data_IF_359635228260
#
_entry.id   IF_359635228260
#
_cell.length_a   1.000
_cell.length_b   1.000
_cell.length_c   1.000
_cell.angle_alpha   90.00
_cell.angle_beta   90.00
_cell.angle_gamma   90.00
#
_symmetry.space_group_name_H-M   'P 1'
#
loop_
_entity.id
_entity.type
_entity.pdbx_description
1 polymer ?
#
# COMPACT_ATOMS: atom_id res chain seq x y z
N UNK A 1 12.16 -3.12 32.74
CA UNK A 1 11.85 -4.56 32.30
C UNK A 1 11.02 -4.65 31.55
N UNK A 2 10.83 -5.17 30.01
CA UNK A 2 9.75 -5.34 29.36
C UNK A 2 8.65 -5.86 29.37
N UNK A 3 7.23 -5.43 29.43
CA UNK A 3 6.08 -6.61 29.61
C UNK A 3 6.24 -7.72 28.76
N UNK A 4 5.27 -9.18 29.23
CA UNK A 4 4.99 -9.85 28.33
C UNK A 4 4.10 -9.45 27.15
N UNK A 5 3.34 -8.85 27.41
CA UNK A 5 2.51 -8.26 26.50
C UNK A 5 3.07 -7.40 25.30
N UNK A 6 4.03 -6.29 25.76
CA UNK A 6 5.04 -5.70 24.61
C UNK A 6 5.59 -6.98 23.52
N UNK A 7 6.07 -7.72 24.30
CA UNK A 7 6.92 -9.22 23.63
C UNK A 7 6.05 -9.44 22.73
N UNK A 8 5.39 -10.29 23.11
CA UNK A 8 4.44 -10.54 21.89
C UNK A 8 3.75 -10.18 21.03
N UNK A 9 3.38 -8.55 21.15
CA UNK A 9 3.03 -8.15 19.94
C UNK A 9 3.90 -7.59 19.33
N UNK A 10 5.42 -7.40 19.26
CA UNK A 10 6.38 -7.36 18.82
C UNK A 10 7.10 -8.51 17.87
N UNK A 11 6.55 -9.55 18.57
CA UNK A 11 6.32 -10.96 17.81
C UNK A 11 5.73 -11.33 16.63
N UNK A 12 3.87 -10.39 17.09
CA UNK A 12 2.81 -11.17 16.20
C UNK A 12 3.63 -10.05 15.30
N UNK A 13 4.11 -8.67 15.03
CA UNK A 13 4.07 -7.57 14.23
C UNK A 13 4.96 -8.68 13.19
N UNK A 14 6.64 -8.41 13.44
CA UNK A 14 7.47 -9.66 12.98
C UNK A 14 6.52 -10.66 12.00
N UNK A 15 6.09 -11.58 12.88
CA UNK A 15 5.36 -12.49 11.87
C UNK A 15 4.53 -12.06 10.67
N UNK A 16 3.80 -11.34 11.06
CA UNK A 16 3.03 -10.46 9.95
C UNK A 16 3.68 -9.79 8.77
N UNK A 17 4.86 -8.75 9.10
CA UNK A 17 5.54 -8.62 8.03
C UNK A 17 6.58 -9.78 7.45
N UNK A 18 6.97 -11.23 8.62
CA UNK A 18 7.94 -12.22 7.30
C UNK A 18 6.76 -12.61 6.51
N UNK A 19 6.07 -13.26 6.87
CA UNK A 19 4.69 -13.89 6.19
C UNK A 19 4.27 -12.48 4.92
N UNK A 20 4.01 -11.71 5.11
CA UNK A 20 3.53 -11.07 4.02
C UNK A 20 4.67 -9.97 2.93
N UNK A 21 6.06 -9.90 3.39
CA UNK A 21 7.23 -9.08 3.16
C UNK A 21 7.00 -8.68 1.45
N UNK A 22 6.96 -10.19 0.65
CA UNK A 22 6.97 -10.14 -0.62
C UNK A 22 5.00 -10.19 -1.31
N UNK A 23 4.26 -9.85 -0.53
CA UNK A 23 2.52 -9.68 -1.23
C UNK A 23 2.64 -8.10 -0.78
N UNK A 24 1.64 -7.84 -2.43
CA UNK A 24 1.41 -6.30 -2.65
C UNK A 24 -0.30 -6.52 -3.24
N UNK A 25 -1.00 -5.52 -2.69
CA UNK A 25 -2.12 -5.31 -2.90
C UNK A 25 -2.09 -4.10 -4.36
N UNK A 26 -2.33 -4.53 -5.50
CA UNK A 26 -1.71 -3.70 -7.13
C UNK A 26 -3.32 -3.13 -7.24
N UNK A 27 -3.41 -1.71 -7.35
CA UNK A 27 -4.43 -1.19 -8.25
C UNK A 27 -3.74 -0.46 -9.35
N UNK A 28 -4.59 -0.07 -10.97
CA UNK A 28 -4.53 -0.11 -12.03
C UNK A 28 -5.50 0.79 -12.34
N UNK A 29 -5.09 1.93 -13.04
CA UNK A 29 -6.23 3.04 -13.53
C UNK A 29 -5.32 3.70 -15.28
N UNK A 30 -6.25 3.37 -16.05
CA UNK A 30 -5.55 3.69 -17.41
C UNK A 30 -6.74 5.27 -17.98
N UNK A 31 -6.35 5.56 -18.20
CA UNK A 31 -6.97 6.91 -18.75
C UNK A 31 -6.69 7.65 -19.95
N UNK A 32 -7.57 8.80 -20.59
CA UNK A 32 -6.84 9.53 -22.10
C UNK A 32 -6.03 10.45 -21.35
N UNK A 33 -6.10 11.28 -20.03
CA UNK A 33 -4.88 11.89 -19.61
C UNK A 33 -5.20 11.58 -18.07
N UNK A 34 -4.35 11.74 -17.40
CA UNK A 34 -4.30 11.83 -15.57
C UNK A 34 -3.27 13.31 -15.38
N UNK A 35 -4.13 13.97 -14.51
CA UNK A 35 -3.98 15.33 -14.37
C UNK A 35 -3.30 15.32 -12.93
N UNK A 36 -3.39 14.30 -11.99
CA UNK A 36 -3.32 14.10 -10.75
C UNK A 36 -3.47 12.86 -10.35
N UNK A 37 -2.80 12.59 -9.00
CA UNK A 37 -2.37 10.99 -9.03
C UNK A 37 -1.58 11.13 -7.62
N UNK A 38 -1.72 10.46 -6.62
CA UNK A 38 -0.68 9.69 -5.34
C UNK A 38 -0.39 8.37 -5.67
N UNK A 39 -0.27 7.77 -7.03
CA UNK A 39 0.58 6.28 -7.56
C UNK A 39 1.63 6.83 -8.82
N UNK A 40 2.05 5.99 -9.07
CA UNK A 40 3.07 5.78 -9.95
C UNK A 40 2.48 5.81 -11.49
N UNK A 41 2.83 7.46 -12.43
CA UNK A 41 2.26 7.46 -13.20
C UNK A 41 3.30 6.55 -14.57
N UNK A 42 2.73 5.98 -15.20
CA UNK A 42 3.54 5.49 -16.95
C UNK A 42 4.24 6.61 -17.78
N UNK A 43 5.05 6.20 -18.22
CA UNK A 43 6.04 7.34 -19.26
C UNK A 43 4.82 8.12 -19.93
N UNK A 44 4.23 7.14 -20.86
CA UNK A 44 2.92 7.96 -21.45
C UNK A 44 1.77 8.85 -20.61
N UNK A 45 2.23 8.67 -19.26
CA UNK A 45 1.25 9.73 -18.93
C UNK A 45 -0.38 9.05 -18.52
N UNK A 46 -0.90 7.88 -19.13
CA UNK A 46 -2.36 7.24 -19.46
C UNK A 46 -1.97 6.49 -18.33
N UNK A 47 -1.43 5.80 -17.81
CA UNK A 47 -1.66 4.79 -17.02
C UNK A 47 -1.05 4.94 -14.82
N UNK A 48 -1.81 4.69 -14.34
CA UNK A 48 -1.02 5.28 -12.49
C UNK A 48 -1.59 3.42 -12.02
N UNK A 49 -0.50 3.36 -11.27
CA UNK A 49 -0.45 2.27 -10.47
C UNK A 49 -0.21 2.70 -9.24
N UNK A 50 -0.96 2.02 -8.44
CA UNK A 50 -0.47 1.88 -6.94
C UNK A 50 -0.09 0.40 -6.21
N UNK A 51 0.30 0.44 -5.49
CA UNK A 51 1.30 -0.61 -4.74
C UNK A 51 1.16 -0.05 -3.28
N UNK A 52 0.38 -1.33 -2.80
CA UNK A 52 0.44 -1.40 -1.03
C UNK A 52 0.88 -3.03 -0.53
N UNK A 53 1.96 -2.96 0.07
CA UNK A 53 2.54 -3.79 1.14
C UNK A 53 1.11 -4.63 2.23
N UNK A 54 1.02 -5.54 1.93
CA UNK A 54 0.31 -6.50 2.55
C UNK A 54 0.13 -6.38 3.95
N UNK A 55 1.70 -6.56 4.40
CA UNK A 55 2.00 -5.77 5.97
C UNK A 55 1.35 -4.77 6.37
N UNK A 56 1.91 -3.33 5.63
CA UNK A 56 1.30 -2.11 5.91
C UNK A 56 -0.12 -2.22 6.47
N UNK A 57 -1.10 -3.30 5.30
CA UNK A 57 -2.47 -3.02 5.18
C UNK A 57 -2.60 -3.38 6.88
N UNK A 58 -2.38 -5.21 6.75
CA UNK A 58 -2.44 -5.55 8.64
C UNK A 58 -2.15 -5.13 9.63
N UNK A 59 -0.71 -4.39 9.89
CA UNK A 59 -0.10 -3.81 11.11
C UNK A 59 -0.66 -2.31 11.32
N UNK A 60 -0.97 -1.34 10.41
CA UNK A 60 -1.23 -0.10 10.51
C UNK A 60 -2.53 0.01 11.14
N UNK A 61 -3.41 -0.78 10.08
CA UNK A 61 -4.55 -0.54 10.72
C UNK A 61 -5.54 0.75 10.20
N UNK A 62 -4.79 1.12 8.77
CA UNK A 62 -5.05 2.49 8.50
C UNK A 62 -6.06 2.59 7.19
N UNK A 63 -6.49 3.53 6.99
CA UNK A 63 -7.92 3.88 5.70
C UNK A 63 -6.34 4.01 4.40
N UNK A 64 -6.34 3.55 3.50
CA UNK A 64 -5.42 3.59 2.13
C UNK A 64 -6.49 4.47 1.32
N UNK A 65 -5.85 5.28 0.94
CA UNK A 65 -7.01 6.29 -0.40
C UNK A 65 -5.87 6.57 -1.51
N UNK A 66 -6.31 5.62 -2.43
CA UNK A 66 -5.78 5.86 -3.76
C UNK A 66 -6.52 6.55 -4.50
N UNK A 67 -6.13 7.41 -5.41
CA UNK A 67 -7.04 8.26 -6.31
C UNK A 67 -5.71 9.08 -7.35
N UNK A 68 -6.93 9.21 -8.36
CA UNK A 68 -6.18 9.66 -9.84
C UNK A 68 -7.52 10.69 -10.09
N UNK A 69 -6.96 12.06 -10.56
CA UNK A 69 -7.84 13.31 -11.10
C UNK A 69 -7.59 12.78 -13.15
N UNK A 70 -8.88 12.47 -13.53
CA UNK A 70 -8.67 12.40 -14.79
C UNK A 70 -9.77 13.60 -15.79
N UNK A 71 -8.87 13.60 -17.32
CA UNK A 71 -9.46 14.58 -18.11
C UNK A 71 -9.93 13.39 -18.73
N UNK A 72 -11.50 13.42 -19.35
CA UNK A 72 -12.15 13.05 -20.94
C UNK A 72 -11.98 13.82 -22.03
#
# INVERSE_FOLDING_TARGET
MRSVDEINEEFEKAMITAMFFDKFIRWELTAPKILETNGELSEDGKTVNWELPVYLGLLEKGNYEFFAVVQY
#
